data_IF_488125657293
#
_entry.id   IF_488125657293
#
_cell.length_a   1.000
_cell.length_b   1.000
_cell.length_c   1.000
_cell.angle_alpha   90.00
_cell.angle_beta   90.00
_cell.angle_gamma   90.00
#
_symmetry.space_group_name_H-M   'P 1'
#
loop_
_entity.id
_entity.type
_entity.pdbx_description
1 polymer ?
#
# COMPACT_ATOMS: atom_id res chain seq x y z
N UNK A 1 39.95 7.61 -30.60
CA UNK A 1 38.88 8.02 -31.21
C UNK A 1 37.65 7.26 -31.30
N UNK A 2 37.52 5.88 -31.19
CA UNK A 2 36.13 5.10 -30.76
C UNK A 2 35.78 5.42 -29.47
N UNK A 3 36.51 6.31 -28.81
CA UNK A 3 35.95 6.32 -27.75
C UNK A 3 34.78 7.74 -27.16
N UNK A 4 35.01 8.33 -27.97
CA UNK A 4 34.25 9.53 -28.34
C UNK A 4 32.70 9.35 -28.93
N UNK A 5 32.70 8.42 -29.97
CA UNK A 5 30.81 8.58 -30.14
C UNK A 5 29.97 7.51 -29.12
N UNK A 6 30.37 6.51 -28.22
CA UNK A 6 29.90 6.43 -27.70
C UNK A 6 29.21 7.20 -26.63
N UNK A 7 29.82 8.63 -26.23
CA UNK A 7 29.62 9.47 -25.43
C UNK A 7 27.94 10.21 -25.80
N UNK A 8 28.24 10.56 -27.54
CA UNK A 8 27.40 11.22 -28.10
C UNK A 8 26.00 10.55 -28.46
N UNK A 9 25.64 9.13 -28.48
CA UNK A 9 24.79 8.54 -27.90
C UNK A 9 23.81 8.74 -27.03
N UNK A 10 24.64 9.01 -26.24
CA UNK A 10 23.92 8.34 -24.20
C UNK A 10 23.52 10.18 -24.30
N UNK A 11 24.19 11.16 -24.53
CA UNK A 11 23.37 12.40 -24.16
C UNK A 11 22.57 12.77 -25.31
N UNK A 12 22.12 12.00 -26.71
CA UNK A 12 20.75 12.13 -27.45
C UNK A 12 19.51 11.29 -26.55
N UNK A 13 19.98 10.37 -25.70
CA UNK A 13 18.82 9.64 -25.26
C UNK A 13 18.42 10.42 -24.51
N UNK A 14 18.83 11.25 -23.21
CA UNK A 14 18.08 11.93 -22.05
C UNK A 14 17.68 13.33 -22.38
N UNK A 15 17.91 13.84 -23.80
CA UNK A 15 17.32 14.97 -24.47
C UNK A 15 15.95 15.14 -24.64
N UNK A 16 15.81 13.52 -25.40
CA UNK A 16 14.31 12.84 -26.09
C UNK A 16 13.38 12.60 -24.51
N UNK A 17 13.79 12.69 -23.30
CA UNK A 17 12.69 12.22 -22.54
C UNK A 17 12.20 13.39 -21.56
N UNK A 18 13.29 14.68 -21.54
CA UNK A 18 12.95 15.77 -20.69
C UNK A 18 11.76 16.46 -22.08
N UNK A 19 11.67 16.37 -23.45
CA UNK A 19 10.29 17.00 -23.84
C UNK A 19 9.89 16.30 -24.86
N UNK A 20 9.29 15.26 -24.11
CA UNK A 20 8.24 14.04 -25.78
C UNK A 20 6.98 14.34 -25.23
N UNK A 21 6.47 15.02 -25.95
CA UNK A 21 4.84 14.84 -26.05
C UNK A 21 4.57 13.90 -26.20
N UNK A 22 4.39 12.58 -25.78
CA UNK A 22 4.00 11.63 -26.25
C UNK A 22 2.40 11.77 -27.51
N UNK A 23 2.53 11.41 -28.30
CA UNK A 23 1.36 11.82 -29.06
C UNK A 23 0.20 10.41 -28.43
N UNK A 24 -0.68 10.86 -28.88
CA UNK A 24 -2.13 9.97 -28.20
C UNK A 24 -2.22 8.15 -29.18
N UNK A 25 -1.20 8.47 -30.55
CA UNK A 25 -0.76 7.25 -31.40
C UNK A 25 0.24 6.47 -30.42
N UNK A 26 1.37 7.15 -30.00
CA UNK A 26 2.03 6.28 -29.45
C UNK A 26 1.68 5.38 -28.20
N UNK A 27 0.83 6.11 -27.09
CA UNK A 27 -0.05 5.23 -26.11
C UNK A 27 -1.02 4.49 -26.61
N UNK A 28 -1.51 4.41 -27.78
CA UNK A 28 -2.09 3.33 -28.22
C UNK A 28 -1.41 1.73 -28.38
N UNK A 29 -0.30 2.17 -28.95
CA UNK A 29 1.23 1.43 -29.31
C UNK A 29 1.42 0.55 -28.13
N UNK A 30 1.45 1.27 -26.66
CA UNK A 30 2.47 0.81 -25.34
C UNK A 30 1.22 -0.70 -24.95
N UNK A 31 2.06 -1.84 -25.08
CA UNK A 31 1.34 -2.99 -24.47
C UNK A 31 0.88 -2.92 -22.97
N UNK A 32 -0.63 -3.04 -23.00
CA UNK A 32 -1.26 -2.71 -21.85
C UNK A 32 -0.53 -3.78 -20.90
N UNK A 33 0.73 -3.17 -20.49
CA UNK A 33 1.20 -4.20 -19.10
C UNK A 33 -0.35 -4.41 -18.30
N UNK A 34 -0.17 -5.53 -17.63
CA UNK A 34 -1.54 -5.68 -17.11
C UNK A 34 -1.56 -4.43 -15.72
N UNK A 35 -1.77 -3.48 -15.38
CA UNK A 35 -1.97 -2.40 -14.36
C UNK A 35 -1.26 -3.03 -13.08
N UNK A 36 -1.46 -4.20 -12.45
CA UNK A 36 -0.58 -5.41 -11.73
C UNK A 36 0.98 -4.73 -11.72
N UNK A 37 1.75 -4.62 -13.07
CA UNK A 37 2.87 -4.79 -13.19
C UNK A 37 3.20 -2.94 -13.20
N UNK A 38 2.07 -2.21 -13.14
CA UNK A 38 2.62 -0.58 -12.85
C UNK A 38 2.80 -0.59 -11.56
N UNK A 39 4.05 -0.79 -11.15
CA UNK A 39 4.67 -0.92 -9.79
C UNK A 39 5.34 0.56 -10.05
N UNK A 40 4.35 1.64 -9.74
CA UNK A 40 4.78 3.06 -9.36
C UNK A 40 5.73 2.80 -7.71
N UNK A 41 6.75 3.21 -7.84
CA UNK A 41 7.67 3.49 -6.97
C UNK A 41 7.02 3.55 -5.54
N UNK A 42 6.86 2.47 -5.19
CA UNK A 42 6.01 3.07 -2.99
C UNK A 42 4.47 2.54 -3.39
N UNK A 43 3.66 2.47 -4.27
CA UNK A 43 2.35 1.98 -4.26
C UNK A 43 2.13 0.54 -4.48
N UNK A 44 1.11 0.21 -3.64
CA UNK A 44 0.50 -0.76 -3.76
C UNK A 44 -1.18 -0.81 -4.44
N UNK A 45 -1.39 -1.62 -4.63
CA UNK A 45 -2.90 -2.18 -5.33
C UNK A 45 -3.36 -2.89 -4.26
N UNK A 46 -4.94 -2.50 -4.50
CA UNK A 46 -5.81 -3.33 -3.65
C UNK A 46 -5.75 -4.77 -3.90
N UNK A 47 -5.59 -5.11 -4.78
CA UNK A 47 -5.06 -6.59 -5.73
C UNK A 47 -3.76 -7.08 -4.51
N UNK A 48 -2.92 -5.73 -4.85
CA UNK A 48 -1.60 -6.62 -3.81
C UNK A 48 -1.60 -6.62 -2.43
N UNK A 49 -2.58 -6.18 -1.55
CA UNK A 49 -3.03 -6.50 -0.53
C UNK A 49 -3.26 -7.87 0.17
N UNK A 50 -4.38 -8.11 -1.19
CA UNK A 50 -5.30 -9.31 -1.15
C UNK A 50 -4.27 -10.45 -1.12
N UNK A 51 -3.41 -9.90 -1.93
CA UNK A 51 -1.69 -11.20 -2.40
C UNK A 51 -0.85 -11.07 -1.05
N UNK A 52 -1.00 -10.59 -0.53
CA UNK A 52 -0.35 -10.26 1.11
C UNK A 52 1.09 -9.78 0.77
N UNK A 53 0.85 -8.73 0.09
CA UNK A 53 1.72 -7.34 -0.23
C UNK A 53 2.11 -6.91 1.10
N UNK A 54 3.42 -6.70 1.54
CA UNK A 54 4.04 -5.66 2.89
C UNK A 54 3.68 -4.58 2.60
N UNK A 55 2.77 -4.25 3.39
CA UNK A 55 2.40 -2.31 3.94
C UNK A 55 2.81 -1.71 5.00
N UNK A 56 3.47 -0.76 4.35
CA UNK A 56 4.17 -0.07 5.53
C UNK A 56 3.44 1.00 6.03
N UNK A 57 3.52 2.06 6.65
CA UNK A 57 3.28 3.11 7.35
C UNK A 57 3.10 4.39 6.35
N UNK A 58 2.60 5.19 6.25
CA UNK A 58 2.79 6.62 5.00
C UNK A 58 2.74 5.85 3.06
N UNK A 59 2.21 4.29 3.33
CA UNK A 59 2.52 3.69 1.52
C UNK A 59 0.99 3.97 1.35
N UNK A 60 1.48 4.16 -0.05
CA UNK A 60 -0.08 4.47 -0.48
C UNK A 60 -0.57 3.47 -1.46
N UNK A 61 -2.03 3.27 -1.56
CA UNK A 61 -2.79 1.73 -1.89
C UNK A 61 -3.81 2.42 -2.87
N UNK A 62 -3.30 2.19 -3.98
CA UNK A 62 -4.67 2.57 -5.60
C UNK A 62 -5.53 1.62 -5.26
N UNK A 63 -6.98 2.09 -5.34
CA UNK A 63 -8.34 1.26 -5.37
C UNK A 63 -8.42 0.60 -7.01
N UNK A 64 -8.52 -0.46 -6.85
CA UNK A 64 -9.10 -1.46 -7.73
C UNK A 64 -9.40 -0.49 -9.18
N UNK A 65 -10.24 0.68 -9.09
CA UNK A 65 -10.90 1.33 -9.93
C UNK A 65 -9.79 2.39 -10.43
N UNK A 66 -7.89 2.62 -9.74
CA UNK A 66 -7.36 3.21 -10.24
C UNK A 66 -7.54 4.51 -10.31
N UNK A 67 -8.97 5.15 -9.42
CA UNK A 67 -9.44 6.59 -8.98
C UNK A 67 -9.38 6.95 -8.27
N UNK A 68 -9.33 5.91 -6.92
CA UNK A 68 -9.00 6.10 -4.98
C UNK A 68 -7.77 5.83 -5.02
N UNK A 69 -7.15 6.90 -3.88
CA UNK A 69 -6.19 6.96 -3.67
C UNK A 69 -6.25 6.51 -1.61
N UNK A 70 -5.62 5.73 -1.37
CA UNK A 70 -5.65 5.54 0.05
C UNK A 70 -4.21 5.53 0.93
N UNK A 71 -3.57 6.46 1.85
CA UNK A 71 -2.47 6.37 3.11
C UNK A 71 -2.66 5.23 3.78
N UNK A 72 -2.08 4.45 4.32
CA UNK A 72 -1.98 3.23 4.95
C UNK A 72 -1.30 4.52 6.26
N UNK A 73 -2.60 4.22 7.23
CA UNK A 73 -2.09 5.12 8.73
C UNK A 73 -1.16 4.82 9.76
N UNK A 74 -0.89 3.53 9.79
CA UNK A 74 0.04 2.53 10.61
C UNK A 74 -0.42 1.97 11.39
N UNK A 75 -1.69 1.88 11.30
CA UNK A 75 -2.64 1.44 12.91
C UNK A 75 -3.37 0.25 11.66
N UNK A 76 -3.92 -0.83 12.71
CA UNK A 76 -4.54 -1.79 12.71
C UNK A 76 -6.19 -1.78 13.50
N UNK A 77 -6.95 -1.86 12.64
CA UNK A 77 -8.71 -1.93 13.24
C UNK A 77 -9.00 -3.18 13.35
N UNK A 78 -8.90 -3.50 14.81
CA UNK A 78 -9.65 -4.86 14.73
C UNK A 78 -11.01 -4.88 15.68
N UNK A 79 -11.31 -5.92 15.02
CA UNK A 79 -12.86 -6.38 16.19
C UNK A 79 -12.68 -7.63 16.87
N UNK A 80 -12.91 -7.45 18.55
CA UNK A 80 -12.53 -8.22 19.08
C UNK A 80 -13.89 -9.85 19.68
N UNK A 81 -13.95 -10.28 19.82
CA UNK A 81 -15.12 -11.07 20.33
C UNK A 81 -15.58 -10.75 21.52
N UNK A 82 -17.02 -10.76 21.94
CA UNK A 82 -16.96 -9.84 23.33
C UNK A 82 -16.41 -11.03 24.52
N UNK A 83 -15.99 -11.65 24.34
CA UNK A 83 -15.34 -13.07 25.60
C UNK A 83 -13.94 -12.60 25.39
N UNK A 84 -13.73 -11.43 24.58
CA UNK A 84 -12.13 -11.92 23.98
C UNK A 84 -11.25 -10.56 25.52
N UNK A 85 -10.21 -11.20 25.77
CA UNK A 85 -9.30 -10.28 26.62
C UNK A 85 -8.49 -9.47 25.71
N UNK A 86 -8.58 -8.51 26.00
CA UNK A 86 -7.98 -7.44 25.08
C UNK A 86 -6.50 -7.35 25.01
N UNK A 87 -5.72 -7.15 26.71
CA UNK A 87 -4.69 -7.44 27.45
C UNK A 87 -3.73 -8.54 26.47
N UNK A 88 -4.74 -9.73 26.79
CA UNK A 88 -3.98 -11.31 26.49
C UNK A 88 -3.71 -10.91 25.23
N UNK A 89 -4.31 -10.70 24.23
CA UNK A 89 -4.27 -10.45 23.15
C UNK A 89 -3.09 -9.57 22.24
N UNK A 90 -3.12 -8.25 23.03
CA UNK A 90 -2.04 -7.40 22.89
C UNK A 90 -0.24 -8.09 23.52
N UNK A 91 -0.63 -8.53 24.99
CA UNK A 91 0.98 -9.15 25.02
C UNK A 91 1.07 -10.45 24.26
N UNK A 92 -0.04 -11.41 23.53
CA UNK A 92 0.61 -12.58 22.34
C UNK A 92 1.40 -12.20 21.34
N UNK A 93 0.51 -10.76 21.09
CA UNK A 93 0.74 -10.39 19.50
C UNK A 93 2.43 -9.35 19.86
N UNK A 94 2.59 -8.82 20.81
CA UNK A 94 3.04 -8.07 21.18
C UNK A 94 2.98 -6.57 20.58
N UNK A 95 1.78 -6.28 20.61
CA UNK A 95 0.69 -4.80 20.09
C UNK A 95 0.30 -4.37 21.65
N UNK A 96 0.33 -2.90 21.17
CA UNK A 96 -0.62 -1.73 21.81
C UNK A 96 -2.08 -1.65 21.15
N UNK A 97 -3.02 -2.38 21.94
CA UNK A 97 -4.70 -2.08 21.85
C UNK A 97 -5.17 -0.87 22.91
N UNK A 98 -5.86 -0.26 21.99
CA UNK A 98 -6.34 0.96 22.58
C UNK A 98 -7.79 0.79 21.70
N UNK A 99 -8.95 0.77 22.79
CA UNK A 99 -10.45 0.56 22.44
C UNK A 99 -10.47 1.89 22.21
N UNK A 100 -11.38 1.57 20.81
CA UNK A 100 -12.33 3.01 20.28
C UNK A 100 -13.59 3.12 19.97
N UNK A 101 -14.12 1.79 20.00
CA UNK A 101 -15.46 1.75 20.33
C UNK A 101 -16.07 0.15 20.42
N UNK A 102 -16.86 0.09 21.57
CA UNK A 102 -16.82 -1.31 21.83
C UNK A 102 -16.57 -2.27 21.42
N UNK A 103 -16.14 -3.38 20.91
CA UNK A 103 -15.44 -4.94 20.29
C UNK A 103 -13.91 -4.22 19.63
N UNK A 104 -14.59 -2.73 19.00
CA UNK A 104 -13.44 -2.64 18.13
C UNK A 104 -11.86 -1.64 18.67
N UNK A 105 -10.92 -1.86 18.20
CA UNK A 105 -9.89 -1.83 18.59
C UNK A 105 -8.85 -1.72 17.60
N UNK A 106 -8.18 -0.18 17.92
CA UNK A 106 -6.76 0.00 17.35
C UNK A 106 -5.83 -0.28 17.83
N UNK A 107 -5.17 -0.88 17.30
CA UNK A 107 -3.92 -1.36 17.29
C UNK A 107 -2.46 -0.64 16.50
N UNK A 108 -1.42 -0.59 17.24
CA UNK A 108 -0.45 0.02 16.88
C UNK A 108 0.81 -1.15 16.95
N UNK A 109 1.62 -1.15 16.23
CA UNK A 109 2.35 -1.81 16.14
C UNK A 109 3.98 -1.31 15.74
N UNK A 110 5.11 -2.17 17.00
CA UNK A 110 6.28 -1.59 16.24
C UNK A 110 6.50 -1.89 14.96
N UNK A 111 6.40 -3.09 14.80
CA UNK A 111 6.58 -3.58 13.42
C UNK A 111 6.11 -2.77 12.17
N UNK A 112 7.46 -3.13 11.03
CA UNK A 112 7.37 -2.43 9.80
C UNK A 112 6.25 -2.65 8.67
N UNK A 113 6.22 -4.05 8.88
CA UNK A 113 4.58 -4.79 7.87
C UNK A 113 3.42 -5.12 9.03
N UNK A 114 2.73 -4.05 8.46
CA UNK A 114 1.06 -4.14 9.08
C UNK A 114 0.34 -5.43 8.30
N UNK A 115 0.71 -5.68 7.16
CA UNK A 115 -0.13 -6.53 6.55
C UNK A 115 0.44 -8.48 7.25
N UNK A 116 1.36 -8.42 7.75
CA UNK A 116 2.00 -9.45 8.25
C UNK A 116 1.00 -9.05 9.43
N UNK A 117 1.18 -7.88 10.47
CA UNK A 117 0.09 -8.00 11.89
C UNK A 117 -1.32 -7.99 11.62
N UNK A 118 -2.02 -7.82 10.67
CA UNK A 118 -2.96 -8.22 10.22
C UNK A 118 -3.44 -9.61 10.26
N UNK A 119 -2.38 -10.32 9.29
CA UNK A 119 -2.63 -11.78 9.08
C UNK A 119 -2.51 -12.50 10.62
N UNK A 120 -1.50 -12.42 11.53
CA UNK A 120 -1.28 -12.88 12.50
C UNK A 120 -2.45 -12.59 13.15
N UNK A 121 -3.42 -11.54 13.21
CA UNK A 121 -4.31 -11.31 14.33
C UNK A 121 -5.14 -12.18 13.93
N UNK A 122 -5.68 -12.35 12.19
CA UNK A 122 -6.80 -13.43 11.81
C UNK A 122 -6.52 -14.32 12.07
N UNK A 123 -5.73 -15.04 12.80
CA UNK A 123 -5.47 -16.10 12.84
C UNK A 123 -5.78 -16.60 14.66
N UNK A 124 -6.36 -15.55 15.26
CA UNK A 124 -6.38 -15.74 16.69
C UNK A 124 -7.62 -15.80 16.76
N UNK A 125 -7.96 -16.70 17.49
CA UNK A 125 -9.56 -17.14 17.38
C UNK A 125 -10.58 -16.35 17.81
N UNK A 126 -10.32 -15.41 19.09
CA UNK A 126 -10.87 -14.57 19.41
C UNK A 126 -11.06 -13.29 18.49
N UNK A 127 -10.25 -12.47 17.50
CA UNK A 127 -10.35 -11.98 16.16
C UNK A 127 -11.66 -11.97 15.56
N UNK A 128 -12.35 -11.24 15.60
CA UNK A 128 -13.54 -11.58 14.48
C UNK A 128 -12.92 -10.67 13.05
N UNK A 129 -12.11 -10.04 13.42
CA UNK A 129 -11.99 -8.95 12.01
C UNK A 129 -10.22 -8.52 12.64
N UNK A 130 -9.71 -8.50 11.52
CA UNK A 130 -8.52 -7.50 11.19
C UNK A 130 -8.59 -6.77 10.18
N UNK A 131 -7.69 -5.22 9.80
CA UNK A 131 -7.66 -4.59 8.97
C UNK A 131 -6.85 -3.58 8.72
N UNK A 132 -6.26 -2.85 7.86
CA UNK A 132 -5.76 -2.09 7.96
C UNK A 132 -6.50 -0.49 7.89
N UNK A 133 -5.89 0.46 8.63
CA UNK A 133 -5.96 1.67 8.80
C UNK A 133 -5.84 2.34 7.82
N UNK A 134 -7.07 2.69 6.93
CA UNK A 134 -6.46 3.66 5.66
C UNK A 134 -7.12 5.31 5.75
N UNK A 135 -6.38 6.18 5.31
CA UNK A 135 -6.84 7.43 5.37
C UNK A 135 -7.31 7.87 3.72
N UNK A 136 -8.57 7.98 3.48
CA UNK A 136 -8.50 8.66 2.01
C UNK A 136 -7.94 9.64 1.35
N UNK A 137 -7.01 9.61 0.35
CA UNK A 137 -6.39 10.80 -0.13
C UNK A 137 -7.60 11.68 -0.75
N UNK A 138 -8.96 11.08 -1.43
CA UNK A 138 -9.23 11.65 -2.46
C UNK A 138 -9.78 13.28 -1.93
N UNK A 139 -9.16 14.14 -2.54
CA UNK A 139 -9.53 15.19 -2.24
C UNK A 139 -10.84 16.23 -2.59
N UNK A 140 -12.07 16.29 -1.92
CA UNK A 140 -13.07 16.50 -2.15
C UNK A 140 -12.41 17.98 -3.02
N UNK A 141 -12.91 18.72 -3.81
CA UNK A 141 -12.62 19.57 -4.50
C UNK A 141 -13.71 20.07 -4.28
N UNK A 142 -13.84 21.10 -3.19
CA UNK A 142 -14.90 21.80 -2.78
C UNK A 142 -15.30 23.54 -3.66
#
# INVERSE_FOLDING_TARGET
>A
MKKLFVLCALTASSAVYANASVSVDELSNLPIQDASQLQLNGHTTVGGLLSGEAVTKGQIIIGDNGLSAFEATGEVIVQLASFADADEVAKTHGLTLKQAYKSFYVVTSSKQNLTEVVESLKQEGTVLSANLGLKNLDTKIN
#
